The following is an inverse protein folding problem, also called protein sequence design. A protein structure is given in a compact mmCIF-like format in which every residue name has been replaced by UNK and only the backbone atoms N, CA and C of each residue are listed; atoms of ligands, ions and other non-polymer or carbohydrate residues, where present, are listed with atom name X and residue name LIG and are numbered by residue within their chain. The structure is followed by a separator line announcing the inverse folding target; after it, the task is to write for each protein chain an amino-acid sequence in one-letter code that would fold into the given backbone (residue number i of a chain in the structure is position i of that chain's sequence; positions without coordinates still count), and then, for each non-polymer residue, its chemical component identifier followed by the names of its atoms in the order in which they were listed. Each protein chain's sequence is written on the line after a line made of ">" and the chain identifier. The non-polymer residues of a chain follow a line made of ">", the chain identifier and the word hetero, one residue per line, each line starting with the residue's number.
data_IF_373354638516
#
_entry.id   IF_373354638516
#
_cell.length_a   1.000
_cell.length_b   1.000
_cell.length_c   1.000
_cell.angle_alpha   90.00
_cell.angle_beta   90.00
_cell.angle_gamma   90.00
#
_symmetry.space_group_name_H-M   'P 1'
#
loop_
_entity.id
_entity.type
_entity.pdbx_description
1 polymer ?
#
# COMPACT_ATOMS: atom_id res chain seq x y z
N UNK A 1 -6.06 -32.23 28.91
CA UNK A 1 -6.53 -32.08 27.81
C UNK A 1 -6.38 -30.33 27.86
N UNK A 2 -5.36 -29.83 27.84
CA UNK A 2 -5.63 -28.30 27.56
C UNK A 2 -6.48 -27.67 26.45
N UNK A 3 -7.11 -27.34 26.37
CA UNK A 3 -8.45 -26.43 25.33
C UNK A 3 -7.50 -25.58 24.70
N UNK A 4 -7.31 -25.15 23.77
CA UNK A 4 -6.60 -24.07 23.46
C UNK A 4 -7.79 -23.40 22.51
N UNK A 5 -8.21 -22.53 23.30
CA UNK A 5 -8.74 -21.17 22.86
C UNK A 5 -8.47 -20.64 21.31
N UNK A 6 -9.02 -20.67 20.28
CA UNK A 6 -8.28 -19.63 18.99
C UNK A 6 -8.83 -18.62 19.59
N UNK A 7 -6.98 -17.88 19.32
CA UNK A 7 -6.67 -15.95 19.45
C UNK A 7 -7.83 -15.62 19.32
N UNK A 8 -7.98 -14.49 19.49
CA UNK A 8 -9.29 -13.63 18.83
C UNK A 8 -8.55 -12.79 17.77
N UNK A 9 -9.38 -12.44 16.91
CA UNK A 9 -8.79 -12.00 15.76
C UNK A 9 -8.41 -10.61 16.03
N UNK A 10 -7.30 -10.37 15.29
CA UNK A 10 -6.96 -9.00 15.59
C UNK A 10 -8.12 -7.61 15.32
N UNK A 11 -8.00 -6.63 16.21
CA UNK A 11 -8.46 -5.36 16.37
C UNK A 11 -8.78 -4.52 15.12
N UNK A 12 -9.50 -4.09 14.12
CA UNK A 12 -9.36 -3.93 12.92
C UNK A 12 -8.34 -2.63 13.19
N UNK A 13 -7.50 -2.36 11.74
CA UNK A 13 -5.98 -1.74 12.41
C UNK A 13 -4.69 -2.59 12.75
N UNK A 14 -4.88 -3.48 13.29
CA UNK A 14 -3.42 -4.24 14.23
C UNK A 14 -3.10 -5.20 13.44
N UNK A 15 -3.61 -5.38 12.01
CA UNK A 15 -3.20 -6.56 11.44
C UNK A 15 -2.39 -6.36 10.26
N UNK A 16 -0.86 -6.87 10.40
CA UNK A 16 0.05 -6.30 9.35
C UNK A 16 -0.60 -6.23 7.83
N UNK A 17 -0.96 -6.91 7.35
CA UNK A 17 -1.96 -6.98 6.05
C UNK A 17 -3.03 -6.08 6.31
N UNK A 18 -3.33 -4.73 7.19
CA UNK A 18 -4.04 -3.66 7.11
C UNK A 18 -3.84 -2.80 6.20
N UNK A 19 -4.67 -2.30 5.20
CA UNK A 19 -6.19 -2.49 5.18
C UNK A 19 -6.36 -3.77 3.73
N UNK A 20 -5.21 -4.02 3.35
CA UNK A 20 -5.68 -4.96 2.56
C UNK A 20 -6.67 -6.16 2.74
N UNK A 21 -6.38 -6.45 3.66
CA UNK A 21 -7.34 -7.15 4.39
C UNK A 21 -8.50 -6.93 4.45
N UNK A 22 -9.48 -5.67 4.67
CA UNK A 22 -10.76 -5.41 4.04
C UNK A 22 -10.78 -5.60 2.78
N UNK A 23 -10.02 -5.49 1.57
CA UNK A 23 -10.25 -5.16 0.96
C UNK A 23 -10.85 -7.44 0.15
N UNK A 24 -9.60 -8.72 0.53
CA UNK A 24 -9.69 -9.13 0.55
C UNK A 24 -10.66 -10.46 1.51
N UNK A 25 -11.17 -9.92 2.38
CA UNK A 25 -12.82 -10.28 2.90
C UNK A 25 -13.73 -9.59 2.24
N UNK A 26 -13.83 -8.59 1.32
CA UNK A 26 -15.10 -8.22 1.26
C UNK A 26 -15.40 -9.38 -0.55
N UNK A 27 -14.32 -8.95 -0.96
CA UNK A 27 -14.34 -10.41 -2.16
C UNK A 27 -14.74 -11.64 -2.08
N UNK A 28 -14.49 -12.19 -0.25
CA UNK A 28 -14.63 -13.11 0.41
C UNK A 28 -13.23 -14.13 -0.15
N UNK A 29 -12.29 -13.75 -0.91
CA UNK A 29 -10.87 -14.43 -0.79
C UNK A 29 -9.87 -14.38 0.44
N UNK A 30 -9.47 -15.49 0.69
CA UNK A 30 -9.02 -15.32 1.69
C UNK A 30 -7.37 -14.81 1.68
N UNK A 31 -6.41 -13.85 2.39
CA UNK A 31 -5.47 -12.92 1.88
C UNK A 31 -4.69 -14.23 1.95
N UNK A 32 -3.61 -14.08 1.15
CA UNK A 32 -2.43 -14.37 0.53
C UNK A 32 -1.51 -15.01 1.48
N UNK A 33 -0.55 -15.92 1.93
CA UNK A 33 0.50 -16.53 2.91
C UNK A 33 1.46 -14.72 2.98
N UNK A 34 1.11 -14.28 4.38
CA UNK A 34 2.12 -13.31 4.18
C UNK A 34 2.81 -13.36 5.63
N UNK A 35 4.28 -13.04 5.64
CA UNK A 35 5.13 -12.64 7.21
C UNK A 35 5.48 -11.84 7.05
N UNK A 36 5.79 -11.27 8.49
CA UNK A 36 6.83 -10.05 8.48
C UNK A 36 8.02 -10.15 8.65
N UNK A 37 8.87 -9.49 8.11
CA UNK A 37 10.13 -9.95 8.15
C UNK A 37 10.96 -8.55 8.63
N UNK A 38 12.18 -8.97 8.96
CA UNK A 38 13.26 -7.77 9.45
C UNK A 38 13.18 -7.00 8.11
N UNK A 39 13.31 -5.94 7.96
CA UNK A 39 13.84 -4.37 6.68
C UNK A 39 15.10 -4.91 6.02
N UNK A 40 16.21 -5.42 7.39
CA UNK A 40 17.56 -5.89 6.83
C UNK A 40 17.57 -7.21 6.01
N UNK A 41 16.54 -7.96 6.02
CA UNK A 41 16.68 -8.91 5.65
C UNK A 41 15.75 -8.95 4.30
N UNK A 42 15.30 -8.09 3.58
CA UNK A 42 14.90 -7.70 2.16
C UNK A 42 16.06 -7.82 1.31
N UNK A 43 16.05 -8.65 0.20
CA UNK A 43 16.65 -8.62 -0.83
C UNK A 43 16.62 -7.27 -1.50
N UNK A 44 17.87 -7.09 -2.17
CA UNK A 44 17.75 -5.81 -2.96
C UNK A 44 17.08 -5.72 -4.47
N UNK A 45 16.60 -5.13 -5.42
CA UNK A 45 16.42 -3.61 -4.47
C UNK A 45 15.33 -3.39 -3.48
N UNK A 46 14.69 -4.36 -3.24
CA UNK A 46 13.34 -4.18 -2.58
C UNK A 46 13.92 -3.44 -1.21
N UNK A 47 15.06 -3.69 -0.28
CA UNK A 47 15.72 -3.42 0.85
C UNK A 47 15.71 -1.39 0.69
N UNK A 48 15.79 -1.02 -0.67
CA UNK A 48 16.41 0.15 -0.96
C UNK A 48 14.86 0.96 -0.88
N UNK A 49 14.32 0.01 -1.88
CA UNK A 49 12.70 0.90 -2.10
C UNK A 49 11.64 1.23 -1.10
N UNK A 50 11.96 0.00 0.09
CA UNK A 50 10.72 -0.15 1.12
C UNK A 50 10.93 0.76 2.47
N UNK A 51 12.92 0.23 2.98
CA UNK A 51 13.34 0.73 3.95
C UNK A 51 13.79 2.57 3.80
N UNK A 52 12.35 2.59 3.73
CA UNK A 52 13.02 4.71 4.12
C UNK A 52 11.86 5.47 4.93
N UNK A 53 12.12 6.44 4.86
CA UNK A 53 10.75 7.33 5.74
C UNK A 53 9.89 8.57 4.90
N UNK A 54 9.90 8.11 3.27
CA UNK A 54 9.64 8.97 1.91
C UNK A 54 8.06 8.04 1.96
N UNK A 55 7.71 8.92 0.95
CA UNK A 55 6.15 8.44 -0.08
C UNK A 55 7.09 7.20 -1.19
N UNK A 56 6.40 6.80 -1.34
CA UNK A 56 6.65 5.70 -2.57
C UNK A 56 6.29 6.10 -3.88
N UNK A 57 5.29 6.97 -4.25
CA UNK A 57 5.08 7.20 -5.60
C UNK A 57 6.30 7.76 -5.83
N UNK A 58 7.03 8.96 -5.48
CA UNK A 58 8.31 9.51 -5.58
C UNK A 58 9.35 8.94 -5.59
N UNK A 59 9.30 7.77 -4.65
CA UNK A 59 10.49 6.50 -4.37
C UNK A 59 10.55 5.92 -5.82
N UNK A 60 9.28 5.19 -6.51
CA UNK A 60 9.32 4.50 -7.40
C UNK A 60 9.48 5.51 -8.89
N UNK A 61 9.06 6.92 -8.89
CA UNK A 61 9.55 7.53 -10.03
C UNK A 61 11.11 7.61 -10.16
N UNK A 62 11.76 7.79 -8.92
CA UNK A 62 13.04 8.24 -9.04
C UNK A 62 13.98 6.88 -9.31
N UNK A 63 13.74 5.47 -9.09
CA UNK A 63 14.16 4.52 -8.90
C UNK A 63 13.44 4.08 -10.56
N UNK A 64 12.41 4.17 -11.16
CA UNK A 64 12.27 3.95 -13.25
C UNK A 64 12.83 4.87 -13.81
N UNK A 65 12.92 6.30 -13.17
CA UNK A 65 13.34 7.40 -13.95
C UNK A 65 12.09 8.12 -14.93
N UNK A 66 10.84 7.49 -14.66
CA UNK A 66 9.29 7.63 -15.08
C UNK A 66 8.29 8.28 -14.35
N UNK A 67 7.40 8.84 -14.69
CA UNK A 67 6.25 9.14 -13.76
C UNK A 67 5.52 7.99 -13.65
N UNK A 68 4.57 8.17 -12.56
CA UNK A 68 3.43 7.04 -12.73
C UNK A 68 2.33 7.81 -11.85
N UNK A 69 1.43 6.72 -13.03
CA UNK A 69 -0.30 7.25 -12.64
C UNK A 69 -0.58 6.31 -11.71
N UNK A 70 -1.87 7.06 -11.46
CA UNK A 70 -2.86 5.66 -10.37
C UNK A 70 -4.12 5.10 -11.09
N UNK A 71 -4.01 3.51 -11.05
CA UNK A 71 -5.32 2.96 -11.72
C UNK A 71 -5.78 2.09 -10.59
N UNK A 72 -7.26 3.00 -10.76
CA UNK A 72 -8.29 2.36 -9.47
C UNK A 72 -8.50 1.18 -9.82
N UNK A 73 -8.51 0.32 -8.73
CA UNK A 73 -9.08 -0.98 -8.88
C UNK A 73 -10.14 -1.39 -8.27
N UNK A 74 -10.40 -0.95 -6.85
CA UNK A 74 -11.68 -0.87 -6.16
C UNK A 74 -11.86 0.40 -4.70
N UNK A 75 -12.95 0.87 -4.71
CA UNK A 75 -12.99 2.01 -3.35
C UNK A 75 -14.43 1.64 -2.68
N UNK A 76 -14.22 2.00 -1.26
CA UNK A 76 -15.05 1.86 -0.51
C UNK A 76 -15.25 3.50 0.32
N UNK A 77 -16.22 4.19 0.86
CA UNK A 77 -16.07 5.13 2.09
C UNK A 77 -17.01 4.81 3.03
N UNK A 78 -16.19 4.70 4.26
CA UNK A 78 -17.14 4.80 5.35
C UNK A 78 -17.03 5.60 6.43
N UNK A 79 -17.78 6.83 6.22
CA UNK A 79 -17.94 8.07 6.84
C UNK A 79 -17.01 9.07 6.52
N UNK A 80 -15.88 9.64 7.26
CA UNK A 80 -14.16 10.32 6.96
C UNK A 80 -13.49 9.20 6.14
N UNK A 81 -13.47 7.94 6.48
CA UNK A 81 -12.71 7.07 6.01
C UNK A 81 -12.55 6.75 4.33
N UNK A 82 -11.83 6.40 3.67
CA UNK A 82 -11.72 6.26 2.43
C UNK A 82 -10.85 5.59 2.40
N UNK A 83 -11.63 4.17 1.68
CA UNK A 83 -10.16 3.32 0.71
C UNK A 83 -10.48 3.22 -0.61
N UNK A 84 -9.13 2.60 -0.88
CA UNK A 84 -8.98 2.43 -2.44
C UNK A 84 -7.90 1.34 -2.38
N UNK A 85 -8.47 0.44 -3.45
CA UNK A 85 -7.42 -0.19 -3.83
C UNK A 85 -6.86 0.13 -5.62
N UNK A 86 -5.13 -0.26 -5.56
CA UNK A 86 -5.04 0.78 -6.70
C UNK A 86 -3.95 0.12 -7.37
N UNK A 87 -3.63 0.29 -8.76
CA UNK A 87 -2.12 0.13 -9.12
C UNK A 87 -1.45 1.32 -9.14
N UNK A 88 0.02 1.82 -8.95
CA UNK A 88 1.11 2.74 -9.99
C UNK A 88 1.42 1.72 -10.99
N UNK A 89 1.34 2.34 -11.97
CA UNK A 89 1.89 2.01 -13.49
C UNK A 89 2.87 3.02 -13.97
N UNK A 90 3.75 3.44 -15.01
CA UNK A 90 4.70 3.66 -15.35
C UNK A 90 3.78 4.21 -16.43
N UNK A 91 4.08 5.76 -16.48
CA UNK A 91 3.60 6.46 -17.66
C UNK A 91 4.54 6.11 -18.98
N UNK A 92 3.89 6.06 -20.44
CA UNK A 92 4.43 5.68 -21.26
C UNK A 92 4.49 3.57 -21.74
N UNK A 93 4.96 3.01 -20.52
CA UNK A 93 4.86 1.69 -20.78
C UNK A 93 3.83 1.11 -20.28
N UNK A 94 2.91 1.72 -19.43
CA UNK A 94 1.62 1.00 -18.23
C UNK A 94 2.25 -0.34 -17.58
N UNK A 95 3.53 -0.51 -17.39
CA UNK A 95 3.90 -1.43 -16.48
C UNK A 95 3.53 -1.14 -15.27
N UNK A 96 2.72 -2.26 -14.06
CA UNK A 96 2.49 -2.27 -12.91
C UNK A 96 3.86 -1.87 -12.22
N UNK A 97 4.09 -1.55 -11.26
CA UNK A 97 5.26 -1.06 -10.30
C UNK A 97 4.62 -0.98 -9.04
N UNK A 98 3.77 -1.21 -8.54
CA UNK A 98 3.13 -1.22 -7.49
C UNK A 98 1.68 -1.57 -7.42
N UNK A 99 0.99 -2.97 -6.43
CA UNK A 99 -0.16 -3.16 -5.64
C UNK A 99 -0.21 -2.65 -4.75
N UNK A 100 -1.29 -1.64 -4.40
CA UNK A 100 -1.11 -1.06 -2.87
C UNK A 100 -2.94 -0.67 -2.72
N UNK A 101 -2.87 -1.10 -1.49
CA UNK A 101 -4.37 -0.93 -0.24
C UNK A 101 -4.09 -0.05 0.38
N UNK A 102 -5.03 1.11 0.66
CA UNK A 102 -4.76 2.42 1.03
C UNK A 102 -6.15 2.85 1.63
N UNK A 103 -6.39 3.31 3.31
CA UNK A 103 -6.96 4.18 3.90
C UNK A 103 -6.41 5.07 4.08
N UNK A 104 -7.77 6.31 3.87
CA UNK A 104 -7.03 7.53 4.10
C UNK A 104 -8.62 8.29 4.89
N UNK A 105 -7.88 9.35 6.05
CA UNK A 105 -8.58 9.95 6.69
C UNK A 105 -8.95 10.91 6.04
N UNK A 106 -10.31 10.98 5.01
CA UNK A 106 -10.52 12.62 4.16
C UNK A 106 -10.31 13.72 5.38
N UNK A 107 -11.24 13.78 6.82
CA UNK A 107 -11.23 14.92 7.53
C UNK A 107 -10.08 15.65 8.39
N UNK A 108 -8.59 15.20 7.85
CA UNK A 108 -7.16 15.66 7.69
C UNK A 108 -6.84 15.98 7.01
N UNK A 109 -7.56 16.43 5.60
CA UNK A 109 -7.51 16.96 4.47
C UNK A 109 -7.92 18.48 4.51
N UNK A 110 -7.02 19.00 3.87
CA UNK A 110 -7.42 20.54 3.18
C UNK A 110 -8.83 20.11 2.47
N UNK A 111 -9.88 20.79 2.48
CA UNK A 111 -10.79 20.73 1.21
C UNK A 111 -10.59 20.67 -0.23
N UNK A 112 -9.47 21.14 -0.44
CA UNK A 112 -8.94 20.69 -2.27
C UNK A 112 -8.33 19.68 -2.36
N UNK A 113 -7.49 19.31 -1.27
CA UNK A 113 -6.75 18.38 -1.32
C UNK A 113 -7.86 16.99 -1.44
N UNK A 114 -8.49 16.83 -0.53
CA UNK A 114 -10.24 16.41 -0.51
C UNK A 114 -10.59 16.01 -1.92
N UNK A 115 -10.72 16.78 -2.54
CA UNK A 115 -11.02 17.06 -3.59
C UNK A 115 -10.39 16.18 -4.57
N UNK A 116 -9.43 16.28 -4.61
CA UNK A 116 -8.23 15.66 -5.42
C UNK A 116 -7.87 14.19 -5.47
N UNK A 117 -8.05 13.52 -4.17
CA UNK A 117 -8.12 12.16 -3.73
C UNK A 117 -9.47 12.17 -4.30
N UNK A 118 -10.37 12.46 -4.06
CA UNK A 118 -12.00 12.18 -3.78
C UNK A 118 -12.23 12.01 -5.79
N UNK A 119 -11.25 12.69 -6.82
CA UNK A 119 -11.33 12.72 -8.45
C UNK A 119 -10.55 11.29 -8.59
N UNK A 120 -9.67 10.71 -8.37
CA UNK A 120 -8.91 9.24 -7.78
C UNK A 120 -8.15 9.16 -9.37
N UNK A 121 -7.77 10.66 -9.72
CA UNK A 121 -6.58 10.61 -10.75
C UNK A 121 -5.41 10.50 -10.24
N UNK A 122 -5.07 11.08 -8.90
CA UNK A 122 -3.77 11.03 -8.79
C UNK A 122 -3.06 10.58 -7.69
N UNK A 123 -1.62 9.35 -7.49
CA UNK A 123 -1.09 8.97 -6.15
C UNK A 123 -1.23 9.83 -5.06
N UNK A 124 -1.84 9.07 -3.88
CA UNK A 124 -1.61 10.28 -2.55
C UNK A 124 0.07 11.10 -2.71
N UNK A 125 1.00 10.69 -3.02
CA UNK A 125 2.48 10.73 -3.14
C UNK A 125 2.24 12.58 -3.87
N UNK A 126 1.60 12.55 -4.79
CA UNK A 126 1.43 13.65 -5.85
C UNK A 126 0.21 14.46 -4.90
N UNK A 127 -0.69 14.25 -4.57
CA UNK A 127 -1.59 14.97 -3.73
C UNK A 127 -0.57 15.76 -3.02
N UNK A 128 -0.34 14.95 -2.25
CA UNK A 128 0.62 15.70 -0.53
C UNK A 128 1.73 16.68 -1.01
N UNK A 129 2.14 16.57 -1.93
CA UNK A 129 3.20 17.45 -2.18
C UNK A 129 2.44 18.61 -3.24
N UNK A 130 1.52 18.23 -4.07
CA UNK A 130 0.98 19.46 -4.60
C UNK A 130 0.36 20.47 -3.76
N UNK A 131 -0.22 19.91 -2.66
CA UNK A 131 -0.72 20.81 -2.00
C UNK A 131 0.48 21.18 -0.46
N UNK A 132 1.40 21.18 -0.69
CA UNK A 132 2.32 20.94 0.39
C UNK A 132 1.92 20.37 1.59
N UNK A 133 1.27 19.35 1.64
CA UNK A 133 0.64 18.71 2.91
C UNK A 133 2.11 17.87 3.74
N UNK A 134 2.61 18.38 5.29
CA UNK A 134 3.60 18.18 5.77
C UNK A 134 3.33 16.68 6.21
N UNK A 135 4.15 15.69 6.00
CA UNK A 135 3.53 14.26 6.85
C UNK A 135 5.10 13.82 7.05
N UNK A 136 4.61 12.82 8.11
CA UNK A 136 5.76 11.88 8.51
C UNK A 136 5.33 10.05 7.81
N UNK A 137 6.46 9.76 7.40
CA UNK A 137 5.79 8.35 6.78
C UNK A 137 7.35 7.59 7.76
N UNK A 138 6.44 6.49 8.13
CA UNK A 138 6.54 5.26 9.40
C UNK A 138 6.68 4.14 8.77
N UNK A 139 7.33 3.27 8.43
CA UNK A 139 7.17 2.03 8.05
C UNK A 139 6.41 0.80 9.25
N UNK A 140 5.59 0.28 9.37
CA UNK A 140 5.03 -0.65 10.66
C UNK A 140 5.66 -1.94 10.28
N UNK A 141 5.66 -2.23 9.26
CA UNK A 141 6.05 -3.41 8.95
C UNK A 141 6.46 -4.13 7.80
N UNK A 142 7.51 -4.78 7.07
CA UNK A 142 7.79 -5.14 6.13
C UNK A 142 7.73 -6.66 6.06
N UNK A 143 7.09 -7.13 4.68
CA UNK A 143 6.32 -8.30 4.43
C UNK A 143 6.62 -8.74 3.25
N UNK A 144 7.08 -10.55 3.67
CA UNK A 144 7.10 -10.99 2.79
C UNK A 144 5.77 -12.09 1.87
N UNK A 145 5.50 -11.99 0.96
CA UNK A 145 3.64 -12.31 0.40
C UNK A 145 4.21 -13.46 -0.60
N UNK A 146 3.68 -14.39 -0.55
CA UNK A 146 3.34 -15.16 -1.48
C UNK A 146 2.18 -14.91 -2.54
N UNK A 147 2.25 -14.71 -3.89
CA UNK A 147 1.68 -14.18 -4.68
C UNK A 147 0.13 -15.32 -4.83
N UNK A 148 -0.59 -14.90 -4.88
CA UNK A 148 -1.79 -15.10 -5.37
C UNK A 148 -2.26 -14.54 -7.10
N UNK A 149 -3.59 -15.62 -7.43
CA UNK A 149 -4.36 -15.36 -8.95
C UNK A 149 -4.33 -14.40 -9.02
N UNK A 150 -4.90 -13.02 -7.99
CA UNK A 150 -5.27 -11.90 -7.61
C UNK A 150 -3.83 -10.54 -8.43
N UNK A 151 -3.23 -11.10 -7.05
CA UNK A 151 -1.95 -10.13 -7.59
C UNK A 151 -1.11 -10.43 -8.73
N UNK A 152 -0.95 -11.77 -9.12
CA UNK A 152 -0.59 -12.14 -10.39
C UNK A 152 -1.02 -11.60 -11.33
N UNK A 153 -2.48 -11.28 -11.66
CA UNK A 153 -3.47 -10.72 -12.74
C UNK A 153 -3.01 -9.12 -12.52
N UNK A 154 -3.04 -8.48 -11.41
CA UNK A 154 -2.79 -7.30 -11.28
C UNK A 154 -1.73 -7.00 -11.73
N UNK A 155 -0.45 -7.39 -11.41
CA UNK A 155 1.33 -7.35 -11.40
C UNK A 155 1.85 -7.78 -13.02
N UNK A 156 0.80 -8.53 -13.77
CA UNK A 156 0.90 -8.95 -15.30
C UNK A 156 2.19 -10.34 -14.92
N UNK A 157 1.99 -10.88 -13.47
CA UNK A 157 2.66 -11.71 -13.29
C UNK A 157 2.33 -13.17 -13.58
N UNK A 158 3.38 -14.47 -14.01
CA UNK A 158 2.82 -16.12 -14.11
C UNK A 158 3.64 -17.07 -12.95
N UNK A 159 2.62 -17.76 -12.61
CA UNK A 159 3.63 -18.75 -12.10
C UNK A 159 3.81 -18.14 -10.30
N UNK A 160 4.18 -18.84 -9.59
CA UNK A 160 4.52 -18.54 -8.47
C UNK A 160 5.28 -17.76 -7.51
N UNK A 161 5.04 -16.57 -7.56
CA UNK A 161 5.83 -15.49 -6.81
C UNK A 161 6.36 -15.17 -5.57
N UNK A 162 7.68 -15.03 -4.81
CA UNK A 162 7.48 -14.02 -3.78
C UNK A 162 7.99 -12.75 -3.65
N UNK A 163 6.94 -11.92 -3.28
CA UNK A 163 6.91 -10.83 -3.32
C UNK A 163 6.98 -9.93 -2.05
N UNK A 164 7.60 -8.50 -2.18
CA UNK A 164 7.75 -7.90 -1.01
C UNK A 164 7.43 -6.55 -0.74
N UNK A 165 6.83 -6.26 0.44
CA UNK A 165 6.12 -5.21 0.55
C UNK A 165 6.15 -4.42 1.97
N UNK A 166 5.11 -3.41 2.25
CA UNK A 166 5.27 -2.94 3.60
C UNK A 166 4.22 -2.39 3.77
N UNK A 167 3.52 -2.36 4.95
CA UNK A 167 3.06 -1.85 6.11
C UNK A 167 3.14 -0.53 6.02
N UNK A 168 3.04 0.73 6.29
CA UNK A 168 3.23 1.93 6.28
C UNK A 168 2.21 3.08 6.81
N UNK A 169 2.24 4.34 7.65
CA UNK A 169 1.67 4.90 8.20
C UNK A 169 2.06 6.12 7.70
N UNK A 170 1.39 6.99 7.22
CA UNK A 170 1.85 8.63 6.90
C UNK A 170 0.80 9.34 8.10
N UNK A 171 1.48 10.24 8.98
CA UNK A 171 0.94 10.88 9.95
C UNK A 171 1.60 12.21 9.57
N UNK A 172 0.56 13.14 10.16
CA UNK A 172 0.80 14.65 9.89
C UNK A 172 1.63 14.82 11.16
N UNK A 173 2.66 16.28 11.14
CA UNK A 173 3.33 16.39 12.17
C UNK A 173 2.60 16.56 13.64
N UNK A 174 1.70 16.32 13.93
CA UNK A 174 0.55 15.65 15.09
C UNK A 174 0.83 14.74 15.89
N UNK A 175 1.25 13.71 15.02
CA UNK A 175 1.07 12.16 15.11
C UNK A 175 -0.24 11.57 14.98
N UNK A 176 -1.08 12.29 14.19
CA UNK A 176 -2.33 11.92 13.93
C UNK A 176 -2.51 11.07 12.06
N UNK A 177 -2.55 9.58 12.17
CA UNK A 177 -2.53 9.11 10.93
C UNK A 177 -3.70 9.90 9.84
N UNK A 178 -3.21 10.39 8.73
CA UNK A 178 -3.13 10.49 7.33
C UNK A 178 -4.12 9.81 6.56
N UNK A 179 -2.88 8.68 6.51
CA UNK A 179 -3.66 7.26 5.64
C UNK A 179 -2.35 6.02 6.30
N UNK A 180 -3.38 4.85 6.14
CA UNK A 180 -2.46 3.59 6.36
C UNK A 180 -2.60 2.67 4.92
N UNK A 181 -1.12 2.27 4.80
CA UNK A 181 -0.89 1.44 3.38
C UNK A 181 -0.62 0.70 3.43
N UNK A 182 -1.06 -0.57 2.74
CA UNK A 182 0.25 -1.84 2.32
C UNK A 182 0.59 -1.50 0.36
N UNK A 183 1.55 -1.51 0.81
CA UNK A 183 2.30 -1.43 -0.75
C UNK A 183 2.91 -2.58 -0.89
N UNK A 184 3.00 -3.56 -2.02
CA UNK A 184 3.38 -4.64 -2.84
C UNK A 184 4.20 -3.80 -4.14
N UNK A 185 5.08 -4.65 -4.14
CA UNK A 185 6.15 -4.26 -5.24
C UNK A 185 6.17 -5.69 -5.84
N UNK A 186 5.84 -5.70 -7.44
CA UNK A 186 6.46 -6.72 -8.51
C UNK A 186 7.84 -7.01 -8.39
N UNK A 187 8.03 -8.28 -9.41
CA UNK A 187 9.47 -8.86 -9.43
C UNK A 187 10.23 -7.17 -9.75
N UNK A 188 11.45 -7.18 -9.89
CA UNK A 188 11.97 -6.44 -10.31
C UNK A 188 13.19 -7.37 -11.68
N UNK A 189 12.77 -7.09 -12.75
CA UNK A 189 13.80 -7.98 -13.20
C UNK A 189 15.25 -7.85 -13.35
N UNK A 190 16.15 -8.73 -13.37
CA UNK A 190 17.76 -8.81 -12.87
C UNK A 190 18.34 -7.82 -13.95
#
# INVERSE_FOLDING_TARGET
>A
MPTSHPNPAPSPGESIAYPLDEFYARSGTPLPPLDQIDGQALPEPYRTLLVHDRDMTSTLENFHGAGVHLRLLGRERKGDDYFREVLLVLEGSERPVEFGAIQIHLGRFPDKARQDILEERYPLGHVLKDHAIPYVSRPKAFLRIASDKIINALLNLQGAHVLYGRRNTLSNPAGEPLAQIVEILPPTAP
#
